data_IF_571316082641
#
_entry.id   IF_571316082641
#
_cell.length_a   1.000
_cell.length_b   1.000
_cell.length_c   1.000
_cell.angle_alpha   90.00
_cell.angle_beta   90.00
_cell.angle_gamma   90.00
#
_symmetry.space_group_name_H-M   'P 1'
#
loop_
_entity.id
_entity.type
_entity.pdbx_description
1 polymer ?
#
# COMPACT_ATOMS: atom_id res chain seq x y z
N UNK A 1 -9.57 -3.85 2.49
CA UNK A 1 -9.21 -4.17 3.59
C UNK A 1 -10.03 -4.84 4.90
N UNK A 2 -9.23 -5.75 5.69
CA UNK A 2 -9.90 -6.22 7.10
C UNK A 2 -10.09 -5.35 7.75
N UNK A 3 -11.19 -4.10 7.41
CA UNK A 3 -11.63 -3.10 8.62
C UNK A 3 -10.64 -2.99 9.89
N UNK A 4 -9.42 -3.10 9.28
CA UNK A 4 -8.38 -2.39 10.61
C UNK A 4 -8.19 -3.23 11.83
N UNK A 5 -8.54 -4.71 11.29
CA UNK A 5 -7.87 -5.62 12.67
C UNK A 5 -7.01 -6.16 11.76
N UNK A 6 -6.78 -6.27 13.17
CA UNK A 6 -4.78 -7.18 12.80
C UNK A 6 -5.19 -9.14 13.07
N UNK A 7 -4.50 -9.66 11.89
CA UNK A 7 -4.67 -10.76 11.76
C UNK A 7 -3.80 -11.82 13.30
N UNK A 8 -4.44 -12.57 14.10
CA UNK A 8 -3.42 -13.33 15.36
C UNK A 8 -2.72 -14.57 14.78
N UNK A 9 -2.69 -15.06 13.68
CA UNK A 9 -2.27 -15.84 13.48
C UNK A 9 -0.90 -15.64 12.90
N UNK A 10 0.37 -16.30 13.27
CA UNK A 10 1.61 -15.96 12.78
C UNK A 10 1.80 -16.30 11.24
N UNK A 11 1.11 -17.43 10.76
CA UNK A 11 1.36 -17.90 9.38
C UNK A 11 0.70 -16.92 8.49
N UNK A 12 1.17 -15.79 7.31
CA UNK A 12 0.04 -15.64 6.84
C UNK A 12 -0.16 -15.76 5.28
N UNK A 13 -1.09 -16.35 5.18
CA UNK A 13 -1.73 -16.78 4.13
C UNK A 13 -1.92 -15.52 2.87
N UNK A 14 -1.71 -14.84 2.09
CA UNK A 14 -2.42 -13.66 1.00
C UNK A 14 -1.98 -14.11 -0.26
N UNK A 15 -3.21 -13.92 -0.83
CA UNK A 15 -3.23 -13.82 -2.22
C UNK A 15 -2.35 -13.01 -2.89
N UNK A 16 -1.55 -13.03 -4.49
CA UNK A 16 -1.13 -12.07 -4.86
C UNK A 16 -1.57 -10.93 -5.40
N UNK A 17 -1.16 -9.42 -5.46
CA UNK A 17 -1.79 -8.81 -6.02
C UNK A 17 -2.44 -8.80 -7.27
N UNK A 18 -3.38 -8.71 -7.73
CA UNK A 18 -4.92 -9.24 -8.61
C UNK A 18 -5.86 -8.23 -9.00
N UNK A 19 -6.36 -8.44 -9.74
CA UNK A 19 -7.75 -7.52 -10.05
C UNK A 19 -7.55 -6.45 -10.18
N UNK A 20 -8.45 -5.43 -9.39
CA UNK A 20 -8.69 -4.13 -9.53
C UNK A 20 -7.73 -3.58 -8.49
N UNK A 21 -6.78 -4.28 -7.59
CA UNK A 21 -6.09 -3.59 -6.90
C UNK A 21 -4.68 -4.02 -7.35
N UNK A 22 -4.44 -4.47 -8.94
CA UNK A 22 -3.08 -4.56 -9.49
C UNK A 22 -3.42 -2.93 -10.27
N UNK A 23 -1.94 -2.07 -10.40
CA UNK A 23 -2.67 -1.48 -11.33
C UNK A 23 -1.68 -1.46 -12.49
N UNK A 24 -2.56 -0.81 -13.97
CA UNK A 24 -2.11 -0.80 -15.53
C UNK A 24 -2.76 0.22 -15.83
N UNK A 25 -1.59 0.16 -16.70
CA UNK A 25 -1.30 1.29 -17.43
C UNK A 25 -2.55 1.60 -18.38
N UNK A 26 -2.82 2.39 -19.26
CA UNK A 26 -4.01 3.34 -20.42
C UNK A 26 -3.58 1.29 -21.43
N UNK A 27 -2.61 0.94 -21.39
CA UNK A 27 -2.51 -0.28 -22.47
C UNK A 27 -2.70 -1.42 -21.47
N UNK A 28 -3.37 -1.40 -20.34
CA UNK A 28 -3.75 -2.59 -20.21
C UNK A 28 -2.55 -3.69 -19.11
N UNK A 29 -1.11 -2.98 -19.51
CA UNK A 29 0.07 -3.65 -19.20
C UNK A 29 0.26 -3.08 -17.43
N UNK A 30 0.90 -3.99 -16.54
CA UNK A 30 0.99 -3.67 -15.13
C UNK A 30 2.04 -2.60 -15.25
N UNK A 31 1.80 -1.45 -14.44
CA UNK A 31 2.27 -0.50 -14.12
C UNK A 31 3.21 -0.52 -12.97
N UNK A 32 3.77 -1.54 -12.31
CA UNK A 32 4.87 -1.70 -11.55
C UNK A 32 4.98 -3.46 -11.51
N UNK A 33 6.44 -3.86 -11.54
CA UNK A 33 6.28 -5.21 -12.00
C UNK A 33 6.48 -6.02 -10.62
N UNK A 34 6.56 -5.48 -9.53
CA UNK A 34 6.75 -5.71 -8.08
C UNK A 34 6.03 -5.03 -6.96
N UNK A 35 4.85 -4.80 -7.08
CA UNK A 35 3.76 -4.22 -6.81
C UNK A 35 3.22 -5.51 -5.43
N UNK A 36 3.31 -4.81 -4.17
CA UNK A 36 2.98 -6.03 -3.23
C UNK A 36 1.49 -5.68 -3.13
N UNK A 37 0.69 -6.82 -2.44
CA UNK A 37 -0.72 -6.45 -1.88
C UNK A 37 -0.36 -5.78 -0.56
N UNK A 38 -2.13 -5.23 -0.85
CA UNK A 38 -2.88 -4.32 0.37
C UNK A 38 -2.62 -4.51 1.35
N UNK A 39 -3.11 -6.48 1.52
CA UNK A 39 -3.58 -6.79 2.77
C UNK A 39 -2.18 -7.48 3.27
N UNK A 40 -1.35 -7.87 3.22
CA UNK A 40 0.05 -7.99 3.58
C UNK A 40 0.83 -6.82 4.12
N UNK A 41 0.76 -5.65 3.70
CA UNK A 41 1.46 -4.28 4.10
C UNK A 41 0.30 -3.63 5.44
N UNK A 42 -1.08 -3.78 5.34
CA UNK A 42 -1.99 -3.48 6.18
C UNK A 42 -1.93 -4.28 7.40
N UNK A 43 -1.49 -5.75 7.52
CA UNK A 43 -0.76 -6.15 8.52
C UNK A 43 0.01 -5.78 9.44
N UNK A 44 1.70 -5.47 8.41
CA UNK A 44 2.93 -5.13 9.25
C UNK A 44 2.40 -3.92 9.84
N UNK A 45 1.47 -3.03 9.46
CA UNK A 45 1.30 -1.49 10.15
C UNK A 45 0.27 -1.77 10.89
N UNK A 46 -0.83 -2.65 10.54
CA UNK A 46 -1.28 -2.91 12.22
C UNK A 46 -0.43 -3.36 13.62
N UNK A 47 0.18 -4.71 13.28
CA UNK A 47 1.34 -5.12 14.23
C UNK A 47 2.03 -4.57 14.97
N UNK A 48 3.00 -3.28 14.38
CA UNK A 48 4.42 -2.41 14.68
C UNK A 48 3.93 -1.20 14.50
N UNK A 49 2.50 -0.50 14.39
CA UNK A 49 2.26 0.31 14.69
C UNK A 49 0.90 0.86 15.21
N UNK A 50 1.23 2.37 15.73
CA UNK A 50 -0.29 3.10 16.33
C UNK A 50 -0.80 3.76 15.23
N UNK A 51 -2.14 4.25 15.67
CA UNK A 51 -2.33 5.21 14.78
C UNK A 51 -1.97 6.80 15.03
N UNK A 52 -1.56 7.58 14.15
CA UNK A 52 -0.89 8.49 13.98
C UNK A 52 0.64 8.08 14.47
N UNK A 53 1.27 7.36 14.73
CA UNK A 53 2.74 6.99 13.92
C UNK A 53 3.24 7.46 12.68
N UNK A 54 4.50 7.37 12.62
CA UNK A 54 5.47 7.89 11.20
C UNK A 54 5.89 6.39 10.42
N UNK A 55 5.18 6.32 9.39
CA UNK A 55 6.04 5.04 8.31
C UNK A 55 6.86 5.44 7.30
N UNK A 56 7.97 5.05 7.81
CA UNK A 56 9.03 5.36 6.51
C UNK A 56 9.25 4.05 5.14
N UNK A 57 8.69 4.39 4.36
CA UNK A 57 9.14 3.14 2.90
C UNK A 57 10.43 3.79 2.21
N UNK A 58 11.64 3.13 2.20
CA UNK A 58 12.62 3.67 1.56
C UNK A 58 12.48 3.23 0.14
N UNK A 59 11.65 2.38 -0.52
CA UNK A 59 11.29 2.13 -1.71
C UNK A 59 9.78 1.95 -2.07
N UNK A 60 9.02 3.13 -2.31
CA UNK A 60 7.85 3.00 -2.10
C UNK A 60 6.95 2.28 -3.32
N UNK A 61 7.86 2.02 -4.80
CA UNK A 61 7.27 1.85 -5.76
C UNK A 61 6.40 2.93 -6.23
N UNK A 62 4.89 1.79 -6.48
CA UNK A 62 3.67 1.96 -6.43
C UNK A 62 2.70 2.06 -5.73
N UNK A 63 3.46 2.62 -4.19
CA UNK A 63 2.82 3.23 -2.87
C UNK A 63 2.07 2.44 -2.47
N UNK A 64 1.99 1.32 -2.40
CA UNK A 64 1.54 0.42 -1.65
C UNK A 64 0.70 0.68 0.19
N UNK A 65 2.55 1.13 0.38
CA UNK A 65 2.83 1.73 2.09
C UNK A 65 2.20 3.07 2.64
N UNK A 66 2.27 3.78 1.34
CA UNK A 66 1.18 5.43 1.81
C UNK A 66 -0.38 4.75 1.71
N UNK A 67 -0.71 4.40 0.68
CA UNK A 67 -1.97 4.18 0.93
C UNK A 67 -2.35 3.40 2.05
N UNK A 68 -1.56 2.35 2.44
CA UNK A 68 -2.16 1.97 3.72
C UNK A 68 -1.70 2.83 4.87
N UNK A 69 -0.85 3.18 4.84
CA UNK A 69 -0.69 4.75 6.17
C UNK A 69 -2.11 5.28 6.08
N UNK A 70 -1.70 5.86 5.04
CA UNK A 70 -3.23 6.95 5.00
C UNK A 70 -4.25 5.79 5.37
N UNK A 71 -5.00 4.66 4.67
CA UNK A 71 -5.64 4.34 5.25
C UNK A 71 -6.42 3.72 6.31
N UNK A 72 -5.33 3.74 7.68
CA UNK A 72 -5.61 3.26 8.46
C UNK A 72 -4.85 4.42 9.71
N UNK A 73 -4.98 5.50 9.15
CA UNK A 73 -4.69 7.23 9.79
C UNK A 73 -3.25 7.11 10.46
N UNK A 74 -2.10 6.03 9.78
CA UNK A 74 -0.36 6.49 9.93
C UNK A 74 0.00 7.90 9.15
N UNK A 75 0.95 8.78 9.43
CA UNK A 75 1.40 9.36 8.77
C UNK A 75 2.43 8.37 8.20
N UNK A 76 3.02 8.95 6.68
CA UNK A 76 3.77 8.22 6.17
C UNK A 76 4.92 9.03 5.52
N UNK A 77 6.29 8.94 5.06
CA UNK A 77 7.09 9.44 4.28
C UNK A 77 7.74 8.39 3.05
N UNK A 78 7.59 8.31 1.86
CA UNK A 78 8.27 7.53 1.01
C UNK A 78 9.05 7.62 0.18
N UNK A 79 10.04 7.03 -0.48
CA UNK A 79 11.32 7.57 -1.36
C UNK A 79 11.56 6.84 -1.92
N UNK A 80 11.64 7.17 -3.47
CA UNK A 80 11.63 6.38 -4.81
C UNK A 80 12.77 7.53 -5.91
N UNK A 81 12.93 6.09 -6.00
CA UNK A 81 14.21 6.79 -7.47
C UNK A 81 13.35 7.37 -8.43
N UNK A 82 12.76 6.10 -9.47
CA UNK A 82 11.76 6.64 -10.58
C UNK A 82 10.79 7.46 -10.80
N UNK A 83 10.46 8.69 -11.25
CA UNK A 83 10.22 9.69 -11.20
C UNK A 83 8.43 9.36 -11.90
N UNK A 84 8.29 7.69 -12.74
CA UNK A 84 7.15 7.17 -13.05
C UNK A 84 6.23 6.76 -12.26
N UNK A 85 7.15 6.44 -10.90
CA UNK A 85 6.85 5.39 -9.69
C UNK A 85 5.81 6.71 -8.77
N UNK A 86 7.29 7.11 -8.96
CA UNK A 86 6.56 8.34 -7.57
C UNK A 86 5.28 8.96 -8.25
N UNK A 87 4.92 9.60 -9.36
CA UNK A 87 3.88 9.86 -9.85
C UNK A 87 2.86 8.65 -9.27
N UNK A 88 2.78 7.72 -10.06
CA UNK A 88 1.86 6.56 -9.87
C UNK A 88 1.43 6.63 -8.63
N UNK A 89 2.54 6.77 -7.37
CA UNK A 89 1.88 6.21 -6.13
C UNK A 89 1.45 7.68 -5.32
N UNK A 90 1.68 9.10 -5.98
CA UNK A 90 0.83 10.20 -5.38
C UNK A 90 -0.48 9.87 -6.48
N UNK A 91 -0.64 9.52 -7.44
CA UNK A 91 -1.84 9.62 -8.02
C UNK A 91 -2.98 8.36 -7.37
N UNK A 92 -2.03 7.19 -7.06
CA UNK A 92 -2.83 6.07 -5.81
C UNK A 92 -3.23 6.52 -4.64
N UNK A 93 -2.22 7.39 -4.10
CA UNK A 93 -2.71 7.66 -2.75
C UNK A 93 -3.97 8.69 -3.00
N UNK A 94 -3.67 10.07 -3.71
CA UNK A 94 -5.00 10.64 -3.76
C UNK A 94 -6.05 10.14 -4.13
N UNK A 95 -6.76 9.30 -5.01
CA UNK A 95 -7.38 8.82 -5.35
C UNK A 95 -8.19 7.42 -4.47
N UNK A 96 -7.28 7.01 -3.22
CA UNK A 96 -7.63 6.02 -2.78
C UNK A 96 -8.93 6.92 -2.14
N UNK A 97 -10.00 5.85 -1.49
CA UNK A 97 -11.35 6.77 -1.19
C UNK A 97 -10.76 5.58 -0.25
N UNK A 98 -11.09 6.17 1.21
CA UNK A 98 -11.16 5.54 2.35
C UNK A 98 -12.99 4.67 2.45
N UNK A 99 -13.11 3.44 2.59
CA UNK A 99 -14.08 2.73 2.64
C UNK A 99 -14.51 2.96 4.34
N UNK A 100 -15.06 4.00 4.47
CA UNK A 100 -15.84 4.45 5.85
C UNK A 100 -16.96 2.92 6.10
#
# INVERSE_FOLDING_TARGET
>A
MNGGVQMKDTDWNFSICRGNERLRGEDGIKSHPTQKPLKLIQQVVLTSSKKGDLILDPFLGSGTTAVVAKALGRNWVGIEKEGKYVNLANQRVENYKHQN
#
